data_IF_948065461234
#
_entry.id   IF_948065461234
#
_cell.length_a   1.000
_cell.length_b   1.000
_cell.length_c   1.000
_cell.angle_alpha   90.00
_cell.angle_beta   90.00
_cell.angle_gamma   90.00
#
_symmetry.space_group_name_H-M   'P 1'
#
loop_
_entity.id
_entity.type
_entity.pdbx_description
1 polymer ?
#
# COMPACT_ATOMS: atom_id res chain seq x y z
N UNK A 1 18.11 4.73 -3.40
CA UNK A 1 17.87 3.46 -4.53
C UNK A 1 16.25 3.29 -4.90
N UNK A 2 15.06 4.38 -4.45
CA UNK A 2 14.14 3.79 -5.21
C UNK A 2 13.64 4.69 -5.95
N UNK A 3 14.40 6.37 -5.86
CA UNK A 3 14.01 7.10 -7.37
C UNK A 3 15.09 6.15 -8.53
N UNK A 4 15.88 5.90 -8.40
CA UNK A 4 16.70 4.62 -9.67
C UNK A 4 15.28 3.96 -10.42
N UNK A 5 14.49 2.88 -9.61
CA UNK A 5 13.94 2.17 -9.84
C UNK A 5 12.69 3.13 -10.14
N UNK A 6 11.82 3.57 -9.66
CA UNK A 6 11.14 4.42 -10.47
C UNK A 6 11.00 4.93 -11.40
N UNK A 7 11.88 5.65 -11.33
CA UNK A 7 12.52 7.04 -12.71
C UNK A 7 12.97 5.92 -13.96
N UNK A 8 13.56 4.47 -13.85
CA UNK A 8 13.87 4.09 -15.03
C UNK A 8 12.67 3.02 -15.76
N UNK A 9 11.30 3.13 -15.01
CA UNK A 9 10.09 2.33 -14.90
C UNK A 9 9.68 3.09 -15.87
N UNK A 10 9.27 4.38 -15.50
CA UNK A 10 9.05 5.70 -15.74
C UNK A 10 9.38 6.35 -16.90
N UNK A 11 10.41 6.29 -17.25
CA UNK A 11 11.09 6.24 -18.39
C UNK A 11 10.39 5.37 -19.84
N UNK A 12 9.75 4.28 -19.73
CA UNK A 12 9.70 3.33 -20.57
C UNK A 12 8.12 3.10 -20.56
N UNK A 13 7.33 3.89 -19.93
CA UNK A 13 5.96 3.65 -19.85
C UNK A 13 5.76 4.60 -19.10
N UNK A 14 4.01 5.40 -20.45
CA UNK A 14 3.80 6.54 -19.94
C UNK A 14 3.49 6.71 -18.13
N UNK A 15 3.76 7.88 -17.51
CA UNK A 15 3.42 8.25 -15.87
C UNK A 15 2.13 7.33 -15.65
N UNK A 16 1.32 7.69 -16.17
CA UNK A 16 -0.41 7.60 -16.19
C UNK A 16 -0.70 6.09 -16.18
N UNK A 17 0.49 4.97 -16.46
CA UNK A 17 0.31 3.80 -16.38
C UNK A 17 1.11 3.16 -14.95
N UNK A 18 1.22 3.83 -14.31
CA UNK A 18 1.75 3.63 -12.59
C UNK A 18 1.35 3.86 -11.68
N UNK A 19 0.39 3.29 -10.96
CA UNK A 19 -0.70 3.38 -9.72
C UNK A 19 0.72 3.10 -8.16
N UNK A 20 0.57 4.06 -7.45
CA UNK A 20 1.09 4.03 -6.13
C UNK A 20 0.22 3.91 -5.15
N UNK A 21 0.45 2.77 -4.18
CA UNK A 21 -0.32 1.96 -3.35
C UNK A 21 0.20 2.77 -1.56
N UNK A 22 -0.79 3.50 -0.94
CA UNK A 22 -0.48 3.42 0.58
C UNK A 22 -0.62 2.29 1.08
N UNK A 23 0.58 0.97 1.12
CA UNK A 23 0.07 -0.14 1.99
C UNK A 23 0.10 0.03 3.57
N UNK A 24 0.12 1.18 4.28
CA UNK A 24 -0.18 1.43 5.64
C UNK A 24 -1.85 1.45 5.31
N UNK A 25 -2.15 2.27 4.40
CA UNK A 25 -3.77 2.72 4.44
C UNK A 25 -3.98 0.96 4.05
N UNK A 26 -3.53 0.26 2.99
CA UNK A 26 -4.29 -0.98 2.39
C UNK A 26 -4.63 -1.41 3.62
N UNK A 27 -3.48 -1.85 4.23
CA UNK A 27 -3.78 -2.59 5.76
C UNK A 27 -4.95 -2.74 6.70
N UNK A 28 -5.00 -1.52 6.70
CA UNK A 28 -5.94 -0.64 7.52
C UNK A 28 -7.71 -0.22 7.18
N UNK A 29 -7.71 0.05 5.75
CA UNK A 29 -8.74 -0.17 5.19
C UNK A 29 -8.63 -0.59 3.53
N UNK A 30 -8.35 -2.20 2.95
CA UNK A 30 -8.36 -2.72 1.95
C UNK A 30 -9.13 -2.20 1.31
N UNK A 31 -10.60 -1.90 1.14
CA UNK A 31 -11.83 -1.82 0.25
C UNK A 31 -11.57 -0.34 0.05
N UNK A 32 -11.53 0.66 0.88
CA UNK A 32 -11.15 2.13 -0.14
C UNK A 32 -10.13 2.23 -0.83
N UNK A 33 -8.66 1.48 -0.63
CA UNK A 33 -7.78 1.16 -1.45
C UNK A 33 -7.71 0.50 -2.90
N UNK A 34 -8.37 -0.51 -2.81
CA UNK A 34 -9.20 -1.61 -3.68
C UNK A 34 -9.69 -1.09 -4.37
N UNK A 35 -10.95 -0.05 -4.07
CA UNK A 35 -11.86 0.67 -4.85
C UNK A 35 -11.12 1.42 -5.73
N UNK A 36 -9.70 2.66 -5.46
CA UNK A 36 -9.01 3.10 -6.26
C UNK A 36 -8.28 2.33 -7.41
N UNK A 37 -7.80 0.86 -6.91
CA UNK A 37 -7.10 0.25 -7.80
C UNK A 37 -8.29 0.34 -8.80
N UNK A 38 -9.74 -0.23 -8.59
CA UNK A 38 -10.65 -0.35 -9.89
C UNK A 38 -11.53 0.68 -10.77
N UNK A 39 -10.50 1.94 -10.11
CA UNK A 39 -10.93 3.34 -10.61
C UNK A 39 -9.37 2.98 -11.66
N UNK A 40 -8.32 3.13 -11.08
CA UNK A 40 -7.16 3.19 -11.93
C UNK A 40 -7.02 2.08 -13.16
N UNK A 41 -7.39 1.01 -12.95
CA UNK A 41 -7.66 0.17 -14.31
C UNK A 41 -8.83 0.07 -14.94
N UNK A 42 -9.53 1.14 -14.77
CA UNK A 42 -11.31 1.55 -15.65
C UNK A 42 -12.08 0.01 -16.06
N UNK A 43 -12.05 -0.56 -14.35
CA UNK A 43 -12.87 -2.14 -14.20
C UNK A 43 -14.16 -1.66 -14.47
N UNK A 44 -15.01 -2.58 -15.78
CA UNK A 44 -16.47 -2.78 -16.44
C UNK A 44 -17.26 -2.62 -15.58
N UNK A 45 -17.16 -3.05 -13.98
CA UNK A 45 -17.56 -3.68 -13.37
C UNK A 45 -17.09 -3.30 -11.49
N UNK A 46 -17.49 -2.22 -10.81
CA UNK A 46 -16.77 -2.08 -9.36
C UNK A 46 -17.49 -3.11 -8.56
N UNK A 47 -16.45 -4.08 -7.66
CA UNK A 47 -16.67 -4.95 -6.76
C UNK A 47 -16.43 -4.40 -5.48
N UNK A 48 -17.92 -4.23 -4.59
CA UNK A 48 -17.78 -3.50 -3.35
C UNK A 48 -16.95 -4.85 -2.20
N UNK A 49 -15.56 -4.28 -1.94
CA UNK A 49 -14.70 -5.47 -1.41
C UNK A 49 -15.24 -5.28 0.09
N UNK A 50 -16.29 -4.65 0.60
CA UNK A 50 -16.59 -4.52 2.02
C UNK A 50 -17.50 -6.03 2.48
N UNK A 51 -18.02 -6.25 0.87
CA UNK A 51 -19.03 -7.37 1.05
C UNK A 51 -17.85 -9.22 1.05
N UNK A 52 -17.21 -9.02 0.54
CA UNK A 52 -15.80 -9.70 0.51
C UNK A 52 -14.60 -10.09 1.79
N UNK A 53 -14.39 -9.38 2.35
CA UNK A 53 -13.48 -8.41 3.20
C UNK A 53 -13.61 -8.63 4.60
N UNK A 54 -13.02 -9.22 5.92
CA UNK A 54 -13.04 -8.92 6.82
C UNK A 54 -12.34 -9.11 7.82
N UNK A 55 -12.15 -7.84 8.92
CA UNK A 55 -10.66 -7.95 9.75
C UNK A 55 -11.04 -8.91 10.98
N UNK A 56 -9.44 -9.95 10.78
CA UNK A 56 -9.35 -10.75 11.22
C UNK A 56 -8.73 -10.54 12.96
N UNK A 57 -8.94 -10.40 14.35
CA UNK A 57 -8.10 -9.95 15.21
C UNK A 57 -7.00 -10.97 15.58
N UNK A 58 -7.25 -12.21 15.30
CA UNK A 58 -6.39 -13.34 15.63
C UNK A 58 -5.11 -12.87 14.39
N UNK A 59 -5.45 -12.89 12.97
CA UNK A 59 -4.65 -12.70 12.02
C UNK A 59 -3.96 -11.45 12.36
N UNK A 60 -4.26 -10.40 12.46
CA UNK A 60 -4.00 -8.90 12.70
C UNK A 60 -3.92 -8.21 11.46
N UNK A 61 -4.96 -9.27 10.14
CA UNK A 61 -5.33 -8.02 8.82
C UNK A 61 -6.34 -8.45 8.26
N UNK A 62 -6.84 -8.41 7.38
CA UNK A 62 -7.94 -8.41 6.54
C UNK A 62 -7.80 -9.16 5.98
N UNK A 63 -8.72 -10.54 6.04
CA UNK A 63 -9.14 -11.61 5.19
C UNK A 63 -10.58 -11.70 4.62
N UNK A 64 -10.56 -12.92 3.59
CA UNK A 64 -11.95 -13.22 2.96
C UNK A 64 -13.11 -13.71 4.15
N UNK A 65 -14.07 -13.01 4.23
CA UNK A 65 -15.07 -13.38 4.32
C UNK A 65 -15.24 -14.81 4.62
N UNK A 66 -16.29 -15.29 5.48
CA UNK A 66 -16.89 -16.67 5.62
C UNK A 66 -17.40 -17.14 4.42
N UNK A 67 -16.96 -18.19 3.49
CA UNK A 67 -17.45 -18.82 2.56
C UNK A 67 -17.59 -18.14 1.67
N UNK A 68 -16.80 -17.31 1.08
CA UNK A 68 -15.84 -16.11 0.24
C UNK A 68 -14.76 -16.99 0.10
N UNK A 69 -14.36 -17.60 -1.45
CA UNK A 69 -13.71 -17.93 -1.99
C UNK A 69 -13.02 -17.52 -3.37
N UNK A 70 -11.92 -17.28 -3.32
CA UNK A 70 -11.36 -16.80 -4.85
C UNK A 70 -11.15 -18.04 -5.82
N UNK A 71 -11.59 -17.74 -7.34
CA UNK A 71 -11.65 -18.82 -7.85
C UNK A 71 -10.24 -18.86 -8.34
N UNK A 72 -9.79 -20.42 -8.76
CA UNK A 72 -9.07 -21.25 -8.99
C UNK A 72 -8.56 -20.51 -10.05
N UNK A 73 -7.26 -19.42 -10.24
CA UNK A 73 -6.89 -18.64 -11.39
C UNK A 73 -5.49 -19.41 -11.94
N UNK A 74 -4.91 -19.38 -12.87
CA UNK A 74 -3.34 -20.34 -12.76
C UNK A 74 -2.93 -18.98 -12.44
N UNK A 75 -1.77 -19.87 -11.59
CA UNK A 75 -0.64 -18.67 -10.26
C UNK A 75 -1.26 -18.28 -8.89
N UNK A 76 -2.18 -18.60 -8.90
CA UNK A 76 -3.21 -18.47 -7.50
C UNK A 76 -1.97 -19.24 -6.43
N UNK A 77 -1.54 -18.20 -5.61
CA UNK A 77 -1.08 -18.98 -4.21
C UNK A 77 -1.77 -19.22 -2.89
N UNK A 78 -3.31 -18.53 -3.18
CA UNK A 78 -3.90 -19.33 -1.74
C UNK A 78 -4.77 -20.53 -2.35
N UNK A 79 -4.49 -21.25 -0.96
CA UNK A 79 -5.34 -22.42 -1.23
C UNK A 79 -6.17 -22.29 -1.48
N UNK A 80 -7.41 -22.90 -1.94
CA UNK A 80 -8.69 -23.24 -1.88
C UNK A 80 -9.36 -23.21 -0.31
N UNK A 81 -10.05 -22.86 -0.34
CA UNK A 81 -10.87 -22.96 0.92
C UNK A 81 -9.80 -22.16 2.48
N UNK A 82 -9.32 -21.29 2.06
CA UNK A 82 -8.58 -20.22 3.04
C UNK A 82 -9.19 -18.76 2.79
N UNK A 83 -9.64 -18.55 3.80
CA UNK A 83 -10.19 -16.70 3.91
C UNK A 83 -8.86 -16.23 3.73
N UNK A 84 -7.95 -16.15 4.98
CA UNK A 84 -6.57 -15.55 5.03
C UNK A 84 -5.48 -15.91 4.26
N UNK A 85 -4.16 -14.81 4.47
CA UNK A 85 -3.19 -15.13 3.48
C UNK A 85 -2.39 -15.88 4.30
N UNK A 86 -1.78 -17.06 4.28
CA UNK A 86 -0.78 -17.65 4.93
C UNK A 86 0.02 -17.52 5.70
N UNK A 87 0.60 -18.26 6.63
CA UNK A 87 1.70 -18.00 7.63
C UNK A 87 2.71 -16.97 6.93
N UNK A 88 2.95 -16.99 5.95
CA UNK A 88 4.45 -16.48 5.09
C UNK A 88 4.07 -14.98 4.92
N UNK A 89 2.85 -14.40 5.24
CA UNK A 89 2.64 -13.11 4.76
C UNK A 89 2.15 -12.61 6.35
N UNK A 90 2.74 -11.38 6.92
CA UNK A 90 2.23 -10.88 8.22
C UNK A 90 3.24 -11.66 9.38
N UNK A 91 4.19 -11.85 9.11
CA UNK A 91 5.43 -12.23 10.04
C UNK A 91 6.11 -10.98 11.04
N UNK A 92 5.43 -11.51 12.47
CA UNK A 92 5.81 -11.09 13.36
C UNK A 92 7.39 -10.27 13.54
N UNK A 93 7.20 -9.47 13.45
CA UNK A 93 9.10 -8.84 13.75
C UNK A 93 9.15 -8.21 15.17
N UNK A 94 10.26 -8.00 15.44
CA UNK A 94 10.42 -7.79 16.97
C UNK A 94 9.83 -6.24 16.96
N UNK A 95 9.09 -5.99 17.71
CA UNK A 95 9.06 -4.52 18.33
C UNK A 95 10.24 -3.52 18.39
N UNK A 96 10.35 -2.98 17.74
CA UNK A 96 11.40 -1.71 17.72
C UNK A 96 11.21 -0.98 18.25
N UNK A 97 11.61 0.03 19.21
CA UNK A 97 11.23 1.56 19.85
C UNK A 97 11.38 2.82 18.52
N UNK A 98 9.82 3.21 18.72
CA UNK A 98 10.46 3.94 17.61
C UNK A 98 11.77 5.11 17.97
N UNK A 99 11.24 5.87 19.27
CA UNK A 99 12.31 7.40 19.43
C UNK A 99 13.71 6.41 19.49
N UNK A 100 14.62 5.28 19.79
CA UNK A 100 15.37 5.10 19.83
C UNK A 100 16.46 4.72 18.68
N UNK A 101 15.03 3.67 17.65
CA UNK A 101 15.40 2.98 16.81
C UNK A 101 15.02 3.23 15.67
N UNK A 102 14.04 3.38 15.15
CA UNK A 102 13.25 3.80 13.92
C UNK A 102 13.19 4.67 13.85
N UNK A 103 13.54 5.99 14.37
CA UNK A 103 13.48 7.99 13.96
C UNK A 103 14.96 7.48 13.95
N UNK A 104 16.07 7.33 14.28
CA UNK A 104 17.56 7.18 13.94
C UNK A 104 17.51 6.91 12.40
N UNK A 105 16.97 5.52 12.40
CA UNK A 105 17.10 4.83 10.73
C UNK A 105 16.65 5.54 9.64
N UNK A 106 15.12 6.37 9.84
CA UNK A 106 14.60 7.13 8.88
C UNK A 106 14.98 8.28 8.59
N UNK A 107 15.70 8.92 9.54
CA UNK A 107 16.62 9.96 9.39
C UNK A 107 18.22 10.10 8.67
N UNK A 108 18.43 9.18 8.85
CA UNK A 108 20.03 8.64 8.31
C UNK A 108 20.00 8.22 6.90
N UNK A 109 19.28 6.75 7.31
CA UNK A 109 19.40 5.78 5.96
C UNK A 109 18.52 6.89 5.32
N UNK A 110 17.18 6.69 5.18
CA UNK A 110 16.10 6.96 4.19
C UNK A 110 15.73 8.39 3.97
N UNK A 111 16.35 9.47 5.06
CA UNK A 111 15.66 10.61 5.04
C UNK A 111 16.12 11.88 3.15
N UNK A 112 17.53 11.33 2.80
CA UNK A 112 17.30 11.50 1.65
C UNK A 112 16.54 11.31 -0.17
N UNK A 113 16.04 9.98 0.73
CA UNK A 113 15.63 9.08 -0.15
C UNK A 113 14.23 9.16 -0.13
N UNK A 114 13.77 9.32 1.55
CA UNK A 114 12.36 9.72 1.06
C UNK A 114 12.04 11.43 0.62
N UNK A 115 12.76 12.36 1.11
CA UNK A 115 12.85 13.18 0.15
C UNK A 115 11.93 13.66 -1.26
N UNK A 116 13.61 12.99 -1.88
CA UNK A 116 13.62 12.63 -2.78
C UNK A 116 12.53 12.03 -3.70
N UNK A 117 11.72 10.96 -3.14
CA UNK A 117 10.46 10.49 -3.20
C UNK A 117 8.85 11.40 -2.98
N UNK A 118 9.07 11.94 -2.03
CA UNK A 118 8.05 13.37 -1.51
C UNK A 118 8.27 14.18 -3.18
N UNK A 119 9.37 14.73 -2.95
CA UNK A 119 9.48 15.68 -4.49
C UNK A 119 8.80 15.40 -5.85
N UNK A 120 9.46 13.80 -5.79
CA UNK A 120 8.68 13.24 -7.50
C UNK A 120 7.46 13.23 -7.39
N UNK A 121 7.27 12.86 -6.03
CA UNK A 121 5.34 13.10 -6.12
C UNK A 121 4.51 14.11 -6.55
N UNK A 122 5.04 15.49 -6.10
CA UNK A 122 5.00 17.07 -6.41
C UNK A 122 5.13 16.92 -7.74
N UNK A 123 6.17 16.80 -8.24
CA UNK A 123 6.62 17.07 -9.90
C UNK A 123 5.58 16.05 -10.48
N UNK A 124 5.23 15.10 -10.14
CA UNK A 124 4.64 14.47 -11.46
C UNK A 124 3.30 13.40 -10.74
N UNK A 125 2.20 13.47 -11.81
CA UNK A 125 0.90 12.81 -11.26
C UNK A 125 0.78 11.38 -11.20
N UNK A 126 1.76 10.93 -10.52
CA UNK A 126 2.02 9.75 -10.14
C UNK A 126 1.57 8.91 -8.44
N UNK A 127 1.31 10.27 -7.93
CA UNK A 127 0.56 9.87 -6.94
C UNK A 127 -1.04 11.01 -6.90
N UNK A 128 -2.32 9.91 -6.94
CA UNK A 128 -3.07 10.78 -7.20
C UNK A 128 -3.92 10.88 -6.01
N UNK A 129 -4.57 12.33 -6.01
CA UNK A 129 -5.34 12.41 -4.64
C UNK A 129 -6.28 12.25 -4.00
N UNK A 130 -6.87 11.40 -5.42
CA UNK A 130 -8.70 10.70 -4.60
C UNK A 130 -8.11 9.42 -3.97
N UNK A 131 -7.23 9.17 -3.88
CA UNK A 131 -6.64 7.72 -3.01
C UNK A 131 -6.34 8.67 -1.35
N UNK A 132 -5.93 9.97 -1.43
CA UNK A 132 -5.90 10.61 -0.36
C UNK A 132 -6.91 11.34 0.67
N UNK A 133 -8.15 10.96 -0.20
CA UNK A 133 -9.50 11.19 0.62
C UNK A 133 -9.94 10.27 1.80
N UNK A 134 -9.68 9.07 2.18
CA UNK A 134 -9.97 8.37 2.87
C UNK A 134 -8.80 8.41 4.08
N UNK A 135 -8.04 8.91 4.01
CA UNK A 135 -6.50 9.35 4.95
C UNK A 135 -6.49 10.54 5.46
N UNK A 136 -7.44 11.81 4.86
CA UNK A 136 -7.43 12.80 5.30
C UNK A 136 -6.30 14.07 4.96
N UNK A 137 -4.97 13.12 4.44
CA UNK A 137 -3.64 13.87 4.25
C UNK A 137 -3.30 13.43 2.74
N UNK A 138 -2.90 14.09 2.10
CA UNK A 138 -2.61 14.50 0.99
C UNK A 138 -0.95 13.31 0.02
N UNK A 139 -0.30 13.02 1.45
CA UNK A 139 0.48 12.08 0.82
C UNK A 139 0.33 11.12 2.00
N UNK A 140 0.94 10.14 2.15
CA UNK A 140 1.20 8.77 3.30
C UNK A 140 1.78 9.79 4.70
N UNK A 141 1.14 9.31 5.76
CA UNK A 141 2.04 10.07 6.84
C UNK A 141 3.60 9.67 7.20
N UNK A 142 3.74 8.16 7.03
CA UNK A 142 5.05 8.06 7.20
C UNK A 142 5.95 8.45 6.35
N UNK A 143 5.80 9.02 5.31
CA UNK A 143 6.63 9.92 4.26
C UNK A 143 6.66 11.22 4.74
N UNK A 144 5.15 12.08 5.19
CA UNK A 144 5.65 13.32 5.34
C UNK A 144 6.00 13.63 6.67
N UNK A 145 6.03 12.80 7.83
CA UNK A 145 6.55 12.35 9.16
C UNK A 145 8.43 13.01 9.10
N UNK A 146 8.79 12.29 8.07
CA UNK A 146 9.63 11.81 7.60
C UNK A 146 10.64 12.82 7.08
N UNK A 147 9.93 13.62 6.07
CA UNK A 147 10.46 15.20 5.19
C UNK A 147 9.99 16.46 6.26
N UNK A 148 8.58 16.34 7.02
CA UNK A 148 8.63 17.50 7.73
C UNK A 148 8.94 17.80 9.10
N UNK A 149 9.56 16.66 9.49
CA UNK A 149 10.30 16.72 10.80
C UNK A 149 11.41 16.73 10.95
N UNK A 150 12.23 16.87 9.70
CA UNK A 150 13.66 17.00 9.91
C UNK A 150 14.13 18.21 9.38
#
# INVERSE_FOLDING_TARGET
>A
MMRKVLVRRARMRRLAAILLIDAAQFRRAPDTVLHAVQEFLRLPTRINFTAYLEYNPHKGFHCLRSGVYFPDWPGSHLPPHRSCLGSSKGRPYPRLNYTTEILPLLRTIYASANRQLYQLLQDRPLWRWWLSKASGQEYPTWLTDTVIKN
#
